data_IF_708247892105
#
_entry.id   IF_708247892105
#
_cell.length_a   1.000
_cell.length_b   1.000
_cell.length_c   1.000
_cell.angle_alpha   90.00
_cell.angle_beta   90.00
_cell.angle_gamma   90.00
#
_symmetry.space_group_name_H-M   'P 1'
#
loop_
_entity.id
_entity.type
_entity.pdbx_description
1 polymer ?
#
# COMPACT_ATOMS: atom_id res chain seq x y z
N UNK A 1 6.23 63.05 -62.45
CA UNK A 1 5.81 61.25 -62.77
C UNK A 1 6.56 60.60 -61.96
N UNK A 2 6.14 59.35 -61.20
CA UNK A 2 6.98 58.64 -60.53
C UNK A 2 7.86 58.04 -61.65
N UNK A 3 8.99 57.64 -61.51
CA UNK A 3 9.41 55.85 -62.45
C UNK A 3 9.15 55.02 -62.58
N UNK A 4 8.83 54.80 -61.30
CA UNK A 4 8.31 53.49 -60.93
C UNK A 4 7.44 52.95 -60.85
N UNK A 5 6.80 52.44 -60.22
CA UNK A 5 5.35 51.75 -59.42
C UNK A 5 5.73 51.43 -57.61
N UNK A 6 4.83 51.80 -56.73
CA UNK A 6 5.22 52.38 -55.25
C UNK A 6 5.35 51.18 -55.11
N UNK A 7 4.57 49.83 -55.16
CA UNK A 7 4.97 48.86 -54.48
C UNK A 7 5.75 47.33 -54.79
N UNK A 8 5.71 47.81 -56.01
CA UNK A 8 6.91 46.15 -56.97
C UNK A 8 8.36 47.28 -57.82
N UNK A 9 8.09 48.87 -57.67
CA UNK A 9 9.01 49.10 -58.10
C UNK A 9 9.58 48.82 -59.30
N UNK A 10 8.25 48.42 -60.60
CA UNK A 10 8.28 48.49 -61.51
C UNK A 10 8.57 49.40 -62.46
N UNK A 11 9.55 49.95 -63.63
CA UNK A 11 10.00 50.59 -63.98
C UNK A 11 9.02 51.27 -65.27
N UNK A 12 8.62 52.33 -65.54
CA UNK A 12 7.82 53.03 -66.17
C UNK A 12 8.60 53.32 -67.15
N UNK A 13 7.48 53.47 -68.75
CA UNK A 13 8.57 54.03 -69.31
C UNK A 13 7.88 55.00 -69.81
N UNK A 14 8.84 56.47 -69.95
CA UNK A 14 8.84 57.64 -70.30
C UNK A 14 8.29 58.35 -71.61
N UNK A 15 7.62 59.47 -71.02
CA UNK A 15 6.72 59.88 -72.09
C UNK A 15 7.80 60.53 -73.39
N UNK A 16 8.64 59.96 -73.49
CA UNK A 16 9.64 60.13 -75.03
C UNK A 16 8.82 59.30 -76.12
N UNK A 17 8.39 58.28 -75.55
CA UNK A 17 7.52 57.54 -76.09
C UNK A 17 6.07 57.49 -76.94
N UNK A 18 5.85 57.45 -78.22
CA UNK A 18 4.66 58.44 -79.04
C UNK A 18 3.07 57.37 -78.32
N UNK A 19 2.91 57.82 -76.90
CA UNK A 19 1.60 57.83 -76.43
C UNK A 19 1.17 56.11 -75.29
N UNK A 20 2.32 54.87 -76.22
CA UNK A 20 2.53 54.14 -75.43
C UNK A 20 2.54 53.77 -74.24
N UNK A 21 3.60 54.79 -73.52
CA UNK A 21 3.40 54.78 -71.66
C UNK A 21 2.34 54.51 -71.27
N UNK A 22 1.51 55.41 -71.52
CA UNK A 22 0.27 55.49 -70.74
C UNK A 22 -0.56 53.88 -70.35
N UNK A 23 -0.65 53.36 -71.48
CA UNK A 23 -1.49 52.00 -71.42
C UNK A 23 -0.97 51.10 -70.96
N UNK A 24 0.87 51.31 -71.08
CA UNK A 24 1.36 50.75 -70.50
C UNK A 24 2.05 51.06 -69.25
N UNK A 25 2.07 51.60 -68.39
CA UNK A 25 2.35 52.27 -67.24
C UNK A 25 0.95 52.24 -66.40
N UNK A 26 -0.28 52.31 -66.88
CA UNK A 26 -1.52 51.96 -66.61
C UNK A 26 -1.49 50.22 -66.05
N UNK A 27 -0.95 49.33 -67.19
CA UNK A 27 -0.86 48.04 -66.87
C UNK A 27 -0.12 47.43 -65.47
N UNK A 28 1.31 48.18 -65.45
CA UNK A 28 2.22 48.23 -64.82
C UNK A 28 1.26 48.61 -63.38
N UNK A 29 0.72 49.48 -63.28
CA UNK A 29 -0.10 49.68 -61.65
C UNK A 29 -1.23 48.98 -61.08
N UNK A 30 -1.68 48.47 -62.64
CA UNK A 30 -2.79 47.65 -62.18
C UNK A 30 -2.31 46.18 -61.66
N UNK A 31 -0.93 45.97 -62.23
CA UNK A 31 -0.17 44.63 -61.21
C UNK A 31 0.39 44.94 -59.89
N UNK A 32 0.96 46.07 -60.35
CA UNK A 32 1.46 46.53 -58.67
C UNK A 32 0.60 46.13 -57.83
N UNK A 33 -0.44 46.45 -58.15
CA UNK A 33 -1.71 46.59 -57.02
C UNK A 33 -2.19 45.13 -56.69
N UNK A 34 -2.41 44.59 -57.59
CA UNK A 34 -2.92 43.05 -57.71
C UNK A 34 -1.54 41.94 -57.49
N UNK A 35 -0.22 42.11 -57.34
CA UNK A 35 0.58 41.10 -57.21
C UNK A 35 0.82 41.16 -55.90
N UNK A 36 0.62 40.11 -55.15
CA UNK A 36 1.09 39.49 -53.55
C UNK A 36 0.31 40.93 -53.17
N UNK A 37 -1.29 40.52 -53.25
CA UNK A 37 -2.06 41.70 -52.41
C UNK A 37 -2.90 41.85 -51.27
N UNK A 38 -1.77 42.89 -50.53
CA UNK A 38 -2.15 43.58 -49.04
C UNK A 38 -3.15 44.88 -48.96
N UNK A 39 -4.08 44.71 -48.07
CA UNK A 39 -4.93 45.81 -48.36
C UNK A 39 -4.97 46.44 -46.76
N UNK A 40 -5.18 47.70 -46.80
CA UNK A 40 -5.04 48.20 -45.70
C UNK A 40 -6.54 48.13 -44.89
N UNK A 41 -7.26 47.62 -45.12
CA UNK A 41 -8.81 46.84 -44.48
C UNK A 41 -9.44 46.06 -45.72
N UNK A 42 -10.92 45.55 -45.28
CA UNK A 42 -11.48 45.02 -46.16
C UNK A 42 -12.77 45.43 -45.38
N UNK A 43 -13.69 45.53 -46.45
CA UNK A 43 -15.03 46.28 -45.82
C UNK A 43 -15.07 47.65 -45.92
N UNK A 44 -13.70 48.58 -46.49
CA UNK A 44 -13.71 49.80 -46.25
C UNK A 44 -15.01 50.78 -47.32
N UNK A 45 -15.17 51.46 -46.67
CA UNK A 45 -16.49 52.20 -46.77
C UNK A 45 -15.67 53.80 -47.14
N UNK A 46 -15.04 54.14 -46.19
CA UNK A 46 -14.81 55.77 -46.78
C UNK A 46 -13.09 56.07 -46.66
N UNK A 47 -12.83 56.41 -48.23
CA UNK A 47 -11.43 56.95 -48.31
C UNK A 47 -10.93 57.85 -46.73
N UNK A 48 -9.43 57.13 -46.66
CA UNK A 48 -8.28 58.12 -45.81
C UNK A 48 -8.14 59.39 -46.27
N UNK A 49 -8.15 60.67 -45.16
CA UNK A 49 -8.16 61.65 -45.45
C UNK A 49 -6.86 61.88 -46.28
N UNK A 50 -5.56 61.31 -45.84
CA UNK A 50 -4.42 61.50 -46.12
C UNK A 50 -3.86 60.04 -46.91
N UNK A 51 -4.11 59.76 -47.91
CA UNK A 51 -3.78 58.32 -48.60
C UNK A 51 -2.74 58.62 -48.64
N UNK A 52 -1.33 56.98 -48.41
CA UNK A 52 0.32 56.83 -49.32
C UNK A 52 -0.17 56.53 -50.39
N UNK A 53 0.99 57.03 -51.40
CA UNK A 53 1.22 55.99 -52.42
C UNK A 53 1.44 54.53 -52.26
N UNK A 54 0.35 53.42 -52.84
CA UNK A 54 0.49 52.23 -52.73
C UNK A 54 -0.42 51.47 -51.80
N UNK A 55 -0.86 52.72 -50.91
CA UNK A 55 -2.21 52.23 -50.18
C UNK A 55 -2.98 51.69 -50.79
N UNK A 56 -3.74 50.21 -50.51
CA UNK A 56 -4.71 49.22 -51.32
C UNK A 56 -5.85 49.12 -50.29
N UNK A 57 -7.21 49.42 -50.59
CA UNK A 57 -7.82 49.13 -49.58
C UNK A 57 -9.23 48.05 -50.48
N UNK A 58 -10.16 46.69 -49.75
CA UNK A 58 -10.91 46.42 -50.67
C UNK A 58 -12.15 47.40 -50.43
N UNK A 59 -13.08 47.39 -50.99
CA UNK A 59 -14.20 48.01 -50.99
C UNK A 59 -14.90 47.34 -50.30
N UNK A 60 -16.00 47.80 -49.44
CA UNK A 60 -17.47 47.22 -48.93
C UNK A 60 -18.61 47.90 -50.24
N UNK A 61 -19.83 47.08 -49.94
CA UNK A 61 -21.14 47.06 -50.29
C UNK A 61 -21.54 48.49 -50.85
N UNK A 62 -20.94 49.39 -49.44
CA UNK A 62 -21.11 51.07 -49.57
C UNK A 62 -20.31 52.08 -49.53
N UNK A 63 -19.49 52.31 -50.41
CA UNK A 63 -18.50 53.17 -50.42
C UNK A 63 -18.89 54.65 -50.37
N UNK A 64 -18.16 55.54 -49.68
CA UNK A 64 -18.52 56.83 -49.75
C UNK A 64 -17.18 57.84 -50.64
N UNK A 65 -17.96 59.15 -50.45
CA UNK A 65 -16.55 60.25 -50.61
C UNK A 65 -16.13 59.67 -52.35
N UNK A 66 -14.38 59.67 -52.38
CA UNK A 66 -13.76 59.63 -53.43
C UNK A 66 -13.79 57.61 -54.11
N UNK A 67 -14.36 57.08 -52.95
CA UNK A 67 -14.58 55.55 -53.67
C UNK A 67 -16.28 55.49 -53.97
N UNK A 68 -17.08 56.19 -53.87
CA UNK A 68 -18.41 56.45 -53.90
C UNK A 68 -18.91 55.53 -55.07
N UNK A 69 -19.41 54.82 -55.89
CA UNK A 69 -20.03 53.97 -56.74
C UNK A 69 -19.41 52.44 -56.98
N UNK A 70 -17.78 52.70 -56.50
CA UNK A 70 -16.95 51.67 -56.57
C UNK A 70 -17.39 49.96 -55.56
N UNK A 71 -18.48 49.75 -55.24
CA UNK A 71 -18.31 48.75 -54.39
C UNK A 71 -17.94 47.45 -54.79
N UNK A 72 -17.28 46.78 -53.69
CA UNK A 72 -16.53 45.52 -53.73
C UNK A 72 -15.48 45.51 -54.65
N UNK A 73 -15.09 46.88 -55.14
CA UNK A 73 -13.78 47.31 -55.77
C UNK A 73 -12.31 47.13 -55.22
N UNK A 74 -11.40 46.60 -55.75
CA UNK A 74 -10.36 47.47 -54.77
C UNK A 74 -10.04 48.68 -55.28
N UNK A 75 -9.32 49.80 -54.37
CA UNK A 75 -9.29 50.89 -54.55
C UNK A 75 -8.06 51.46 -54.12
N UNK A 76 -6.82 51.37 -54.96
CA UNK A 76 -5.29 51.57 -55.15
C UNK A 76 -5.25 52.99 -55.22
N UNK A 77 -4.81 53.99 -53.95
CA UNK A 77 -3.61 55.18 -54.04
C UNK A 77 -2.53 55.20 -55.32
N UNK A 78 -2.63 55.42 -56.32
CA UNK A 78 -1.18 55.89 -56.70
C UNK A 78 -1.09 57.05 -58.06
N UNK A 79 -0.31 57.86 -57.95
CA UNK A 79 0.39 58.79 -58.82
C UNK A 79 -1.05 59.73 -58.37
N UNK A 80 -0.47 59.45 -57.30
CA UNK A 80 -1.85 61.13 -56.79
C UNK A 80 -3.12 60.89 -56.82
N UNK A 81 -3.93 59.80 -57.01
CA UNK A 81 -5.72 59.25 -57.87
C UNK A 81 -5.76 58.07 -57.35
N UNK A 82 -7.08 57.97 -57.13
CA UNK A 82 -7.48 56.40 -56.97
C UNK A 82 -7.76 55.70 -58.39
N UNK A 83 -6.98 54.89 -58.16
CA UNK A 83 -7.31 53.46 -59.35
C UNK A 83 -8.26 52.61 -58.76
N UNK A 84 -9.41 51.80 -59.23
CA UNK A 84 -9.96 51.34 -59.25
C UNK A 84 -9.75 49.66 -59.88
N UNK A 85 -10.04 48.85 -59.34
CA UNK A 85 -10.04 47.34 -59.93
C UNK A 85 -10.70 46.12 -59.22
N UNK A 86 -11.89 45.68 -60.58
CA UNK A 86 -12.18 44.69 -60.09
C UNK A 86 -11.81 43.42 -59.47
N UNK A 87 -11.97 43.03 -58.23
CA UNK A 87 -11.42 41.50 -57.94
C UNK A 87 -11.65 40.41 -58.29
N UNK A 88 -10.68 39.28 -59.01
CA UNK A 88 -11.29 37.92 -59.55
C UNK A 88 -11.78 36.89 -57.90
N UNK A 89 -12.55 36.22 -58.34
CA UNK A 89 -12.86 34.90 -57.87
C UNK A 89 -12.00 34.64 -57.49
N UNK A 90 -11.42 33.93 -56.55
CA UNK A 90 -10.18 33.18 -55.81
C UNK A 90 -9.19 33.56 -55.25
N UNK A 91 -9.43 35.48 -55.87
CA UNK A 91 -7.85 36.14 -55.26
C UNK A 91 -7.71 36.12 -53.75
N UNK A 92 -6.45 36.53 -53.48
CA UNK A 92 -6.19 36.44 -51.79
C UNK A 92 -6.04 37.76 -51.75
N UNK A 93 -5.91 38.40 -50.72
CA UNK A 93 -5.70 39.45 -49.65
C UNK A 93 -5.42 38.99 -48.66
N UNK A 94 -3.73 39.85 -48.23
CA UNK A 94 -3.85 39.80 -46.64
C UNK A 94 -4.18 41.28 -46.25
N UNK A 95 -5.17 41.23 -44.72
CA UNK A 95 -5.90 42.22 -44.67
C UNK A 95 -4.54 42.80 -43.84
N UNK A 96 -3.91 43.90 -43.75
CA UNK A 96 -2.36 44.37 -42.91
C UNK A 96 -3.17 44.59 -41.75
N UNK A 97 -5.29 45.56 -41.39
CA UNK A 97 -5.26 45.80 -40.29
C UNK A 97 -5.32 44.97 -39.03
N UNK A 98 -5.08 43.75 -39.65
CA UNK A 98 -5.62 42.31 -38.33
C UNK A 98 -4.45 40.90 -38.84
N UNK A 99 -3.98 41.29 -39.52
CA UNK A 99 -2.68 40.04 -40.08
C UNK A 99 -3.25 38.61 -41.46
N UNK A 100 -4.71 39.03 -41.05
CA UNK A 100 -5.47 37.96 -41.68
C UNK A 100 -5.85 37.61 -43.33
N UNK A 101 -5.64 36.59 -43.70
CA UNK A 101 -5.64 36.44 -45.21
C UNK A 101 -7.38 36.05 -45.44
N UNK A 102 -7.39 37.13 -46.66
CA UNK A 102 -8.99 36.82 -47.39
C UNK A 102 -9.11 36.02 -48.78
N UNK A 103 -9.85 35.10 -48.81
CA UNK A 103 -9.75 34.93 -50.27
C UNK A 103 -11.55 35.52 -50.54
N UNK A 104 -11.40 36.18 -52.65
CA UNK A 104 -12.75 36.59 -52.80
C UNK A 104 -13.74 35.33 -53.40
N UNK A 105 -14.87 35.64 -52.50
CA UNK A 105 -15.97 34.15 -53.09
C UNK A 105 -17.21 34.93 -52.92
N UNK A 106 -17.71 34.46 -53.97
CA UNK A 106 -19.41 34.60 -54.64
C UNK A 106 -19.51 36.30 -54.24
N UNK A 107 -18.75 37.07 -54.86
CA UNK A 107 -18.45 38.30 -54.29
C UNK A 107 -17.98 39.38 -53.10
N UNK A 108 -18.15 38.94 -51.96
CA UNK A 108 -17.02 38.90 -50.92
C UNK A 108 -15.93 38.80 -50.45
N UNK A 109 -15.15 38.97 -49.47
CA UNK A 109 -13.93 39.20 -49.24
C UNK A 109 -14.30 37.78 -47.75
N UNK A 110 -13.72 36.60 -47.98
CA UNK A 110 -14.17 35.82 -46.87
C UNK A 110 -12.87 35.39 -46.33
N UNK A 111 -12.88 35.29 -44.78
CA UNK A 111 -11.45 35.09 -44.42
C UNK A 111 -11.39 33.93 -44.38
N UNK A 112 -10.47 33.62 -44.05
CA UNK A 112 -9.54 32.00 -44.40
C UNK A 112 -9.73 31.65 -43.28
N UNK A 113 -10.18 30.33 -42.77
CA UNK A 113 -10.04 30.26 -41.65
C UNK A 113 -9.23 29.18 -41.30
N UNK A 114 -8.72 29.01 -40.29
CA UNK A 114 -7.64 27.90 -39.81
C UNK A 114 -7.71 27.39 -40.04
N UNK A 115 -7.29 26.00 -40.32
CA UNK A 115 -7.58 24.62 -40.60
C UNK A 115 -8.52 24.07 -39.11
N UNK A 116 -9.95 23.47 -38.93
CA UNK A 116 -10.33 22.78 -38.42
C UNK A 116 -9.60 21.70 -37.74
N UNK A 117 -8.54 21.54 -36.67
CA UNK A 117 -7.91 20.42 -36.40
C UNK A 117 -9.20 19.33 -35.92
N UNK A 118 -10.61 18.76 -36.40
CA UNK A 118 -11.29 17.88 -35.65
C UNK A 118 -11.33 17.20 -36.90
N UNK A 119 -11.54 15.67 -36.19
CA UNK A 119 -11.44 14.31 -37.18
C UNK A 119 -10.60 13.94 -37.65
N UNK A 120 -9.14 14.59 -37.67
CA UNK A 120 -8.20 14.23 -38.06
C UNK A 120 -7.68 12.70 -38.38
N UNK A 121 -7.31 12.00 -39.51
CA UNK A 121 -6.74 10.79 -39.90
C UNK A 121 -5.70 10.51 -38.68
N UNK A 122 -4.89 11.64 -37.94
CA UNK A 122 -3.81 11.40 -37.00
C UNK A 122 -2.68 12.60 -36.93
N UNK A 123 -2.45 12.75 -35.48
CA UNK A 123 -1.28 13.82 -35.48
C UNK A 123 0.14 13.35 -35.07
N UNK A 124 0.80 13.92 -35.60
CA UNK A 124 2.74 13.48 -35.23
C UNK A 124 3.07 14.35 -34.99
N UNK A 125 3.84 14.96 -33.63
CA UNK A 125 4.86 15.94 -32.94
C UNK A 125 5.97 14.98 -33.09
N UNK A 126 6.79 15.31 -34.03
CA UNK A 126 8.04 14.62 -34.23
C UNK A 126 8.08 13.44 -34.42
N UNK A 127 7.05 13.01 -35.01
CA UNK A 127 6.69 11.23 -35.12
C UNK A 127 5.53 11.36 -36.33
N UNK A 128 5.61 10.00 -37.19
CA UNK A 128 4.92 9.89 -37.72
C UNK A 128 3.46 8.64 -37.54
N UNK A 129 2.28 9.40 -37.34
CA UNK A 129 1.18 8.76 -36.85
C UNK A 129 0.74 7.18 -38.00
N UNK A 130 0.11 6.30 -37.15
CA UNK A 130 -0.32 5.22 -38.23
C UNK A 130 -1.88 4.86 -38.00
N UNK A 131 -2.46 4.12 -38.27
CA UNK A 131 -3.90 3.72 -38.41
C UNK A 131 -3.75 3.41 -36.88
N UNK A 132 -2.92 2.47 -36.15
CA UNK A 132 -2.61 2.17 -34.98
C UNK A 132 -2.94 3.45 -33.45
N UNK A 133 -2.06 3.95 -33.87
CA UNK A 133 -1.10 5.08 -32.88
C UNK A 133 -1.70 6.52 -34.06
N UNK A 134 -3.16 7.10 -33.50
CA UNK A 134 -3.48 8.19 -34.19
C UNK A 134 -2.82 9.26 -33.74
N UNK A 135 -2.35 9.39 -32.19
CA UNK A 135 -1.29 10.13 -31.74
C UNK A 135 0.24 9.53 -31.53
N UNK A 136 0.78 10.40 -32.61
CA UNK A 136 1.81 10.16 -32.28
C UNK A 136 3.42 10.97 -31.45
N UNK A 137 3.77 10.78 -30.61
CA UNK A 137 4.85 12.01 -29.93
C UNK A 137 5.99 11.59 -29.52
N UNK A 138 7.31 12.23 -30.12
CA UNK A 138 8.99 11.85 -30.04
C UNK A 138 8.99 12.61 -29.41
N UNK A 139 9.51 13.23 -27.87
CA UNK A 139 9.52 13.96 -27.11
C UNK A 139 10.37 13.81 -25.90
N UNK A 140 11.13 14.63 -25.33
CA UNK A 140 11.94 14.44 -23.92
C UNK A 140 10.54 14.38 -22.85
N UNK A 141 9.55 14.94 -23.05
CA UNK A 141 8.50 14.80 -22.07
C UNK A 141 7.36 15.21 -22.93
N UNK A 142 6.08 14.89 -22.11
CA UNK A 142 4.65 15.51 -22.79
C UNK A 142 3.35 15.69 -21.57
N UNK A 143 3.46 16.94 -21.50
CA UNK A 143 2.75 17.72 -20.54
C UNK A 143 1.01 17.63 -20.94
N UNK A 144 0.70 17.12 -19.70
CA UNK A 144 -1.12 17.37 -20.04
C UNK A 144 -1.51 18.02 -19.21
N UNK A 145 -1.76 19.14 -18.99
CA UNK A 145 -1.89 20.09 -17.44
C UNK A 145 -3.44 20.82 -17.68
N UNK A 146 -3.50 21.36 -16.18
CA UNK A 146 -5.53 22.15 -16.09
C UNK A 146 -5.16 23.08 -16.35
N UNK A 147 -6.30 23.36 -16.28
CA UNK A 147 -6.88 24.96 -17.00
C UNK A 147 -7.71 25.15 -15.64
N UNK A 148 -7.32 25.73 -14.54
CA UNK A 148 -7.71 26.28 -13.56
C UNK A 148 -8.38 24.86 -12.25
N UNK A 149 -8.58 23.98 -12.94
CA UNK A 149 -8.57 23.04 -11.85
C UNK A 149 -8.35 21.77 -12.22
N UNK A 150 -8.81 20.56 -12.20
CA UNK A 150 -8.13 18.87 -11.99
C UNK A 150 -8.42 18.08 -13.78
N UNK A 151 -7.12 17.83 -13.54
CA UNK A 151 -7.04 17.30 -15.15
C UNK A 151 -6.91 15.76 -15.50
N UNK A 152 -7.49 15.16 -16.52
CA UNK A 152 -8.21 13.72 -16.31
C UNK A 152 -7.63 13.00 -18.17
N UNK A 153 -6.87 12.15 -17.88
CA UNK A 153 -6.79 11.11 -18.96
C UNK A 153 -7.45 9.97 -19.26
N UNK A 154 -8.57 10.35 -20.04
CA UNK A 154 -9.59 9.40 -19.86
C UNK A 154 -9.59 8.04 -21.00
N UNK A 155 -9.31 6.82 -20.71
CA UNK A 155 -8.94 5.92 -21.72
C UNK A 155 -9.88 4.92 -21.23
N UNK A 156 -11.35 4.69 -22.79
CA UNK A 156 -12.47 3.91 -22.47
C UNK A 156 -12.16 2.88 -23.64
N UNK A 157 -12.85 1.66 -23.25
CA UNK A 157 -12.97 0.39 -23.85
C UNK A 157 -14.50 0.03 -24.14
N UNK A 158 -14.81 -0.76 -25.55
CA UNK A 158 -16.54 -0.95 -25.89
C UNK A 158 -16.58 -2.11 -24.50
N UNK A 159 -15.92 -2.82 -24.44
CA UNK A 159 -16.66 -3.98 -23.66
C UNK A 159 -15.76 -4.62 -22.46
N UNK A 160 -16.28 -4.71 -21.03
CA UNK A 160 -15.55 -5.83 -20.46
C UNK A 160 -14.08 -6.57 -21.09
N UNK A 161 -14.15 -7.44 -21.79
CA UNK A 161 -12.90 -7.79 -22.14
C UNK A 161 -11.92 -7.32 -22.55
N UNK A 162 -12.66 -6.48 -23.23
CA UNK A 162 -11.26 -5.01 -24.23
C UNK A 162 -9.77 -4.74 -23.13
N UNK A 163 -9.21 -4.06 -24.06
CA UNK A 163 -8.23 -3.53 -23.29
C UNK A 163 -8.43 -1.43 -22.88
N UNK A 164 -7.74 -0.98 -21.77
CA UNK A 164 -7.75 -0.05 -21.48
C UNK A 164 -6.38 0.45 -20.68
N UNK A 165 -5.73 0.62 -21.44
CA UNK A 165 -4.50 0.53 -20.36
C UNK A 165 -3.35 1.50 -20.94
N UNK A 166 -2.18 1.70 -19.97
CA UNK A 166 -0.73 2.31 -20.07
C UNK A 166 0.05 1.12 -20.19
N UNK A 167 0.52 1.39 -21.71
CA UNK A 167 1.98 0.36 -21.84
C UNK A 167 3.14 0.36 -21.80
N UNK A 168 3.93 0.19 -20.91
CA UNK A 168 5.17 0.64 -20.85
C UNK A 168 6.20 -0.51 -21.90
N UNK A 169 7.28 0.59 -22.46
CA UNK A 169 7.82 -0.47 -23.56
C UNK A 169 9.27 -0.39 -23.71
N UNK A 170 10.72 -1.07 -24.43
CA UNK A 170 11.60 -1.26 -24.54
C UNK A 170 11.95 -1.80 -25.76
N UNK A 171 12.29 -0.54 -26.63
CA UNK A 171 12.46 -1.05 -27.83
C UNK A 171 11.29 -1.59 -28.81
N UNK A 172 10.14 -0.71 -28.21
CA UNK A 172 8.68 -1.32 -28.70
C UNK A 172 8.44 -2.50 -28.33
N UNK A 173 9.45 -3.77 -27.28
CA UNK A 173 8.63 -4.39 -26.58
C UNK A 173 8.36 -4.53 -25.22
N UNK A 174 7.03 -4.88 -24.81
CA UNK A 174 6.28 -4.42 -23.56
C UNK A 174 7.16 -5.35 -22.61
N UNK A 175 7.39 -4.14 -21.43
CA UNK A 175 7.89 -4.62 -20.28
C UNK A 175 6.77 -4.62 -19.15
N UNK A 176 5.91 -3.18 -18.72
CA UNK A 176 4.88 -3.20 -18.29
C UNK A 176 3.57 -2.62 -18.46
N UNK A 177 2.45 -3.54 -17.76
CA UNK A 177 1.10 -2.70 -18.54
C UNK A 177 0.47 -2.35 -17.22
N UNK A 178 -0.27 -1.17 -17.02
CA UNK A 178 -1.36 -0.88 -15.93
C UNK A 178 -2.94 -0.78 -16.45
N UNK A 179 -3.78 -1.19 -15.92
CA UNK A 179 -4.79 -0.63 -16.44
C UNK A 179 -5.95 -1.65 -16.35
N UNK A 180 -7.24 -1.70 -17.29
CA UNK A 180 -8.51 -3.22 -17.08
C UNK A 180 -8.09 -3.54 -18.65
N UNK A 181 -7.79 -4.83 -18.33
CA UNK A 181 -7.50 -5.25 -19.49
C UNK A 181 -7.70 -6.68 -19.59
N UNK A 182 -8.74 -7.11 -20.35
CA UNK A 182 -9.57 -8.68 -20.18
C UNK A 182 -10.61 -8.77 -19.32
N UNK A 183 -10.80 -7.38 -18.66
CA UNK A 183 -11.81 -7.58 -17.49
C UNK A 183 -11.83 -6.24 -16.66
N UNK A 184 -12.77 -5.52 -15.86
CA UNK A 184 -12.98 -4.77 -15.21
C UNK A 184 -12.43 -4.11 -14.27
N UNK A 185 -11.35 -5.35 -13.93
CA UNK A 185 -10.80 -5.32 -12.41
C UNK A 185 -9.19 -4.52 -12.80
N UNK A 186 -8.42 -3.98 -12.03
CA UNK A 186 -7.59 -2.89 -12.61
C UNK A 186 -6.09 -4.15 -12.00
N UNK A 187 -5.67 -4.16 -13.06
CA UNK A 187 -4.16 -4.51 -13.19
C UNK A 187 -2.69 -4.34 -13.14
N UNK A 188 -1.57 -4.59 -12.70
CA UNK A 188 -0.28 -4.28 -12.80
C UNK A 188 0.32 -5.31 -13.22
N UNK A 189 0.70 -5.69 -14.92
CA UNK A 189 1.27 -7.00 -15.59
C UNK A 189 2.71 -6.38 -15.82
N UNK A 190 3.81 -7.27 -15.74
CA UNK A 190 5.03 -7.01 -15.94
C UNK A 190 5.73 -8.01 -17.08
N UNK A 191 6.29 -8.28 -17.61
CA UNK A 191 7.03 -9.00 -18.69
C UNK A 191 8.40 -8.77 -18.64
N UNK A 192 9.65 -9.94 -18.77
CA UNK A 192 11.06 -9.78 -18.90
C UNK A 192 11.17 -9.69 -20.00
N UNK A 193 9.93 -10.62 -21.51
CA UNK A 193 10.74 -10.72 -22.81
C UNK A 193 9.80 -9.88 -24.01
N UNK A 194 8.59 -9.17 -23.50
CA UNK A 194 7.43 -8.73 -23.81
C UNK A 194 6.04 -9.76 -24.90
N UNK A 195 6.81 -11.38 -24.31
CA UNK A 195 5.48 -11.90 -24.91
C UNK A 195 5.38 -12.25 -23.71
N UNK A 196 5.39 -13.12 -22.85
CA UNK A 196 4.97 -13.77 -21.33
C UNK A 196 4.75 -12.44 -20.27
N UNK A 197 3.71 -11.98 -20.17
CA UNK A 197 2.89 -11.52 -18.66
C UNK A 197 2.63 -12.07 -17.49
N UNK A 198 3.15 -11.48 -16.83
CA UNK A 198 2.53 -12.03 -14.97
C UNK A 198 2.11 -11.08 -14.45
N UNK A 199 0.87 -11.09 -14.35
CA UNK A 199 0.37 -10.18 -13.32
C UNK A 199 0.67 -10.16 -11.71
N UNK A 200 1.30 -9.00 -11.99
CA UNK A 200 1.92 -8.65 -10.35
C UNK A 200 1.15 -8.39 -9.48
N UNK A 201 -0.11 -7.71 -9.55
CA UNK A 201 -1.10 -7.45 -8.98
C UNK A 201 -2.20 -6.32 -9.45
N UNK A 202 -3.33 -7.28 -9.09
CA UNK A 202 -5.01 -7.08 -9.35
C UNK A 202 -6.15 -6.77 -8.60
N UNK A 203 -6.42 -6.07 -8.30
CA UNK A 203 -7.61 -5.72 -7.90
C UNK A 203 -9.03 -5.72 -8.31
N UNK A 204 -9.42 -6.84 -8.02
CA UNK A 204 -11.19 -7.28 -8.05
C UNK A 204 -12.14 -5.99 -7.75
N UNK A 205 -12.89 -5.72 -9.03
CA UNK A 205 -13.55 -4.25 -9.22
C UNK A 205 -15.02 -4.12 -8.92
N UNK A 206 -15.29 -5.65 -8.20
CA UNK A 206 -16.48 -5.63 -7.34
C UNK A 206 -15.90 -5.76 -5.93
N UNK A 207 -14.88 -5.94 -5.50
CA UNK A 207 -14.73 -6.29 -3.98
C UNK A 207 -13.51 -5.30 -3.24
N UNK A 208 -12.71 -4.77 -4.18
CA UNK A 208 -11.23 -3.98 -4.16
C UNK A 208 -10.25 -4.92 -3.46
N UNK A 209 -10.18 -6.14 -3.41
CA UNK A 209 -9.29 -7.00 -2.96
C UNK A 209 -8.13 -7.11 -3.75
N UNK A 210 -6.96 -7.33 -3.21
CA UNK A 210 -6.10 -7.55 -3.97
C UNK A 210 -5.26 -8.83 -4.18
N UNK A 211 -5.19 -9.69 -5.30
CA UNK A 211 -4.36 -10.54 -5.66
C UNK A 211 -3.18 -10.44 -6.76
N UNK A 212 -2.54 -11.45 -7.12
CA UNK A 212 -1.65 -11.70 -8.12
C UNK A 212 0.11 -12.36 -7.98
N UNK A 213 0.76 -12.51 -8.82
CA UNK A 213 1.89 -12.80 -8.29
C UNK A 213 2.92 -12.54 -7.13
N UNK A 214 2.21 -10.90 -6.87
CA UNK A 214 2.95 -10.33 -5.30
C UNK A 214 2.48 -10.09 -4.46
N UNK A 215 0.99 -11.13 -4.45
CA UNK A 215 0.13 -11.28 -3.10
C UNK A 215 0.39 -12.79 -2.95
N UNK A 216 0.62 -12.85 -1.60
CA UNK A 216 0.55 -14.41 -0.92
C UNK A 216 -0.99 -15.15 -1.31
N UNK A 217 -0.81 -16.32 -1.98
CA UNK A 217 -1.73 -17.26 -2.42
C UNK A 217 -2.43 -18.10 -1.35
N UNK A 218 -1.99 -18.24 0.35
CA UNK A 218 -2.18 -19.22 0.94
C UNK A 218 -1.47 -19.11 2.33
N UNK A 219 -2.36 -18.90 3.17
CA UNK A 219 -2.10 -18.52 4.52
C UNK A 219 -0.60 -19.15 5.26
N UNK A 220 0.35 -20.03 5.12
CA UNK A 220 1.10 -20.16 4.80
C UNK A 220 2.41 -19.99 3.89
N UNK A 221 1.94 -19.34 3.10
CA UNK A 221 2.88 -19.39 1.64
C UNK A 221 4.08 -18.18 2.34
N UNK A 222 5.34 -18.32 2.20
CA UNK A 222 6.20 -18.09 3.01
C UNK A 222 7.29 -18.31 1.44
N UNK A 223 6.82 -17.36 0.40
CA UNK A 223 7.32 -17.03 -0.68
C UNK A 223 8.22 -15.57 -0.10
N UNK A 224 9.32 -15.35 -0.58
CA UNK A 224 10.41 -14.13 -0.02
C UNK A 224 9.76 -13.20 -1.32
N UNK A 225 9.44 -11.78 -0.63
CA UNK A 225 8.79 -10.94 -1.76
C UNK A 225 7.45 -10.74 -2.16
N UNK A 226 6.60 -11.33 -1.43
CA UNK A 226 5.18 -11.42 -1.37
C UNK A 226 4.75 -10.06 -0.63
N UNK A 227 3.31 -10.18 -0.85
CA UNK A 227 2.12 -9.16 0.45
C UNK A 227 1.85 -10.09 0.79
N UNK A 228 2.14 -10.22 2.63
CA UNK A 228 1.41 -10.26 3.36
C UNK A 228 -0.42 -10.28 3.59
N UNK A 229 -0.81 -11.22 3.83
CA UNK A 229 -2.65 -11.14 3.52
C UNK A 229 -2.94 -11.02 4.72
N UNK A 230 -3.97 -10.39 5.17
CA UNK A 230 -4.68 -10.63 6.46
C UNK A 230 -5.19 -12.45 7.06
N UNK A 231 -4.43 -13.17 7.88
CA UNK A 231 -4.64 -14.28 8.65
C UNK A 231 -3.39 -15.30 7.91
N UNK A 232 -2.44 -14.51 6.97
CA UNK A 232 -1.49 -14.88 7.43
C UNK A 232 -0.54 -15.40 8.49
N UNK A 233 -0.36 -16.86 8.28
CA UNK A 233 0.27 -17.64 9.59
C UNK A 233 -0.29 -17.15 10.78
N UNK A 234 -1.43 -16.89 10.48
CA UNK A 234 -2.18 -17.09 11.82
C UNK A 234 -2.56 -15.39 12.37
N UNK A 235 -1.93 -14.98 11.79
CA UNK A 235 -1.79 -13.34 12.08
C UNK A 235 -3.38 -12.73 11.30
N UNK A 236 -4.16 -11.42 12.51
CA UNK A 236 -4.84 -10.78 11.79
C UNK A 236 -6.25 -11.14 11.48
N UNK A 237 -6.52 -12.96 12.35
CA UNK A 237 -7.48 -13.83 11.81
C UNK A 237 -8.47 -13.30 12.55
N UNK A 238 -9.87 -12.97 12.45
CA UNK A 238 -11.17 -12.53 12.70
C UNK A 238 -12.19 -13.89 12.50
N UNK A 239 -12.97 -13.78 13.56
CA UNK A 239 -14.40 -14.35 13.41
C UNK A 239 -14.15 -15.78 12.71
N UNK A 240 -14.95 -16.37 12.16
CA UNK A 240 -14.82 -17.80 11.73
C UNK A 240 -13.42 -18.61 10.91
N UNK A 241 -12.54 -17.39 10.76
CA UNK A 241 -10.95 -17.66 9.95
C UNK A 241 -10.27 -18.73 10.57
N UNK A 242 -10.18 -20.06 10.75
CA UNK A 242 -9.28 -20.70 11.09
C UNK A 242 -7.99 -20.72 11.18
N UNK A 243 -7.03 -20.79 12.06
CA UNK A 243 -5.69 -20.76 12.05
C UNK A 243 -5.20 -21.93 11.58
N UNK A 244 -4.08 -21.63 10.35
CA UNK A 244 -3.28 -22.58 9.69
C UNK A 244 -2.90 -23.40 10.29
N UNK A 245 -2.95 -25.05 10.12
CA UNK A 245 -2.81 -25.97 10.78
C UNK A 245 -1.72 -26.76 10.41
N UNK A 246 -0.97 -26.44 11.59
CA UNK A 246 0.58 -27.52 11.46
C UNK A 246 0.38 -28.80 11.53
N UNK A 247 1.15 -29.17 10.22
CA UNK A 247 1.73 -30.56 10.08
C UNK A 247 2.37 -31.52 10.83
N UNK A 248 3.45 -30.86 11.35
CA UNK A 248 4.64 -31.34 12.13
C UNK A 248 5.14 -30.11 13.00
N UNK A 249 5.13 -30.67 14.47
CA UNK A 249 5.81 -29.64 15.48
C UNK A 249 6.99 -29.58 15.52
N UNK A 250 7.57 -30.73 14.92
CA UNK A 250 8.78 -31.33 14.70
C UNK A 250 9.45 -30.65 13.62
N UNK A 251 8.84 -29.90 12.09
CA UNK A 251 9.20 -29.19 11.13
C UNK A 251 10.32 -28.17 11.46
N UNK A 252 11.90 -28.47 11.10
CA UNK A 252 12.43 -27.19 11.17
C UNK A 252 12.24 -25.95 10.27
N UNK A 253 11.75 -26.17 9.29
CA UNK A 253 11.40 -25.30 8.38
C UNK A 253 9.85 -24.29 8.54
N UNK A 254 9.11 -24.54 9.58
CA UNK A 254 8.37 -23.86 10.12
C UNK A 254 8.24 -22.25 9.84
N UNK A 255 7.81 -21.54 9.06
CA UNK A 255 7.73 -20.61 9.24
C UNK A 255 7.16 -19.65 10.63
N UNK A 256 7.30 -18.30 11.27
CA UNK A 256 7.08 -17.61 12.28
C UNK A 256 5.57 -17.82 12.20
N UNK A 257 4.90 -17.69 13.01
CA UNK A 257 3.07 -17.41 13.13
C UNK A 257 2.60 -18.43 14.17
N UNK A 258 1.51 -18.27 14.34
CA UNK A 258 0.27 -18.67 15.14
C UNK A 258 -0.18 -19.83 14.04
N UNK A 259 -0.31 -20.90 15.13
CA UNK A 259 -0.77 -22.17 14.16
C UNK A 259 -1.78 -23.07 15.31
N UNK A 260 -2.52 -23.23 14.53
CA UNK A 260 -3.21 -24.42 15.21
C UNK A 260 -3.04 -25.90 15.41
N UNK A 261 -2.88 -26.53 16.63
CA UNK A 261 -2.29 -28.23 16.61
C UNK A 261 -3.53 -28.85 16.53
N UNK A 262 -4.08 -29.65 15.56
CA UNK A 262 -4.66 -30.88 16.22
C UNK A 262 -4.53 -31.93 16.21
N UNK A 263 -5.33 -33.13 16.62
CA UNK A 263 -4.81 -34.65 17.03
C UNK A 263 -4.10 -35.17 15.92
N UNK A 264 -4.47 -34.61 14.79
CA UNK A 264 -3.53 -35.39 13.73
C UNK A 264 -2.18 -34.72 13.31
N UNK A 265 -1.74 -33.51 13.88
CA UNK A 265 -0.60 -32.69 13.75
C UNK A 265 0.53 -34.12 14.51
N UNK A 266 1.73 -34.07 13.70
CA UNK A 266 2.81 -34.68 13.97
C UNK A 266 3.75 -34.37 15.26
N UNK A 267 4.75 -35.04 15.34
CA UNK A 267 6.01 -34.72 15.77
C UNK A 267 5.45 -34.59 17.57
N UNK A 268 6.31 -34.43 18.51
CA UNK A 268 7.11 -34.55 20.34
C UNK A 268 5.71 -33.43 20.73
N UNK A 269 4.78 -33.54 21.40
CA UNK A 269 3.77 -32.98 21.88
C UNK A 269 4.64 -32.63 23.47
N UNK A 270 4.21 -31.63 23.96
CA UNK A 270 3.80 -31.26 25.71
C UNK A 270 3.28 -32.22 26.33
N UNK A 271 3.68 -32.73 27.49
CA UNK A 271 3.05 -33.88 28.25
C UNK A 271 1.59 -33.08 28.64
N UNK A 272 0.85 -34.51 28.48
CA UNK A 272 -0.76 -33.96 28.42
C UNK A 272 -1.30 -33.54 27.56
N UNK A 273 -1.13 -32.87 26.54
CA UNK A 273 -1.32 -32.00 25.22
C UNK A 273 -2.18 -33.02 24.15
N UNK A 274 -2.84 -33.25 23.64
CA UNK A 274 -3.26 -33.54 22.76
C UNK A 274 -4.13 -32.81 21.24
N UNK A 275 -4.43 -31.63 21.95
CA UNK A 275 -4.72 -30.30 20.40
C UNK A 275 -4.62 -28.89 21.49
N UNK A 276 -4.33 -28.06 20.73
CA UNK A 276 -4.28 -26.32 20.92
C UNK A 276 -3.43 -25.74 19.48
N UNK A 277 -2.89 -24.32 20.46
CA UNK A 277 -2.04 -23.24 19.30
C UNK A 277 -0.80 -23.70 19.81
N UNK A 278 -0.03 -23.46 18.52
CA UNK A 278 1.26 -23.00 18.82
C UNK A 278 1.82 -21.54 18.01
N UNK A 279 2.45 -20.98 18.92
CA UNK A 279 3.44 -20.15 18.15
C UNK A 279 4.54 -20.28 18.00
N UNK A 280 4.94 -20.10 16.66
CA UNK A 280 6.56 -20.30 16.56
C UNK A 280 7.08 -18.87 16.43
N UNK A 281 8.32 -18.47 16.45
CA UNK A 281 8.97 -17.92 16.53
C UNK A 281 10.63 -17.95 16.08
N UNK A 282 10.83 -18.21 14.38
CA UNK A 282 12.09 -18.00 14.02
C UNK A 282 13.25 -17.37 14.43
N UNK A 283 14.59 -17.72 14.78
CA UNK A 283 16.00 -16.55 15.36
C UNK A 283 16.55 -16.48 14.86
N UNK A 284 16.31 -17.67 13.25
CA UNK A 284 17.70 -18.03 11.89
C UNK A 284 17.21 -18.93 11.63
N UNK A 285 18.35 -19.38 10.87
CA UNK A 285 17.93 -20.84 9.61
C UNK A 285 17.47 -21.88 10.33
N UNK A 286 18.01 -22.23 11.08
CA UNK A 286 17.67 -23.39 11.97
C UNK A 286 17.28 -23.53 13.08
N UNK A 287 16.87 -22.30 14.00
CA UNK A 287 16.76 -21.97 15.96
C UNK A 287 15.43 -21.57 15.49
N UNK A 288 14.34 -22.28 16.51
CA UNK A 288 13.44 -22.00 16.80
C UNK A 288 12.56 -21.75 18.00
N UNK A 289 11.89 -21.21 18.31
CA UNK A 289 10.82 -20.69 19.85
C UNK A 289 9.77 -21.24 19.03
N UNK A 290 8.93 -22.30 20.11
CA UNK A 290 7.62 -22.99 20.17
C UNK A 290 7.36 -22.36 21.67
N UNK A 291 5.82 -21.90 21.50
CA UNK A 291 5.16 -21.77 22.64
C UNK A 291 3.90 -22.53 22.59
N UNK A 292 3.55 -23.08 23.10
CA UNK A 292 2.27 -24.32 23.09
C UNK A 292 0.83 -23.60 23.97
N UNK A 293 0.11 -23.73 23.87
CA UNK A 293 -1.18 -23.85 24.36
C UNK A 293 -2.18 -24.78 24.27
N UNK A 294 -2.01 -25.58 25.06
CA UNK A 294 -3.74 -26.53 25.34
C UNK A 294 -4.95 -26.07 25.21
N UNK A 295 -5.63 -26.76 24.18
CA UNK A 295 -6.79 -26.14 23.97
C UNK A 295 -7.75 -26.60 25.30
N UNK A 296 -7.69 -27.12 26.75
CA UNK A 296 -8.31 -27.12 28.05
C UNK A 296 -8.06 -26.29 28.72
N UNK A 297 -6.72 -25.18 28.25
CA UNK A 297 -6.34 -24.34 29.04
C UNK A 297 -5.21 -24.40 30.40
N UNK A 298 -5.01 -26.19 30.39
CA UNK A 298 -4.09 -26.89 31.37
C UNK A 298 -3.22 -27.09 31.30
N UNK A 299 -2.34 -26.96 29.67
CA UNK A 299 -0.96 -27.05 29.31
C UNK A 299 -0.75 -25.57 28.60
N UNK A 300 0.36 -25.05 28.99
CA UNK A 300 1.14 -23.74 28.49
C UNK A 300 2.46 -24.70 28.45
N UNK A 301 3.38 -24.04 27.71
CA UNK A 301 4.60 -25.09 27.32
C UNK A 301 5.45 -23.81 26.83
N UNK A 302 6.91 -23.96 26.33
CA UNK A 302 7.39 -23.64 25.27
C UNK A 302 8.75 -24.60 25.09
N UNK A 303 9.38 -24.95 24.12
CA UNK A 303 10.93 -25.44 23.92
C UNK A 303 11.29 -24.74 22.65
N UNK A 304 12.51 -24.63 22.42
CA UNK A 304 13.53 -24.17 21.99
C UNK A 304 14.46 -25.06 20.85
N UNK A 305 14.56 -25.37 19.56
CA UNK A 305 15.73 -25.61 18.77
C UNK A 305 16.40 -24.73 18.79
N UNK A 306 17.82 -25.22 18.86
CA UNK A 306 18.92 -24.56 18.75
C UNK A 306 20.03 -25.59 18.62
N UNK A 307 21.15 -25.18 17.72
CA UNK A 307 22.07 -25.77 16.87
C UNK A 307 21.45 -27.05 15.99
N UNK A 308 20.49 -27.23 15.56
CA UNK A 308 19.61 -28.15 14.49
C UNK A 308 19.13 -28.94 15.41
N UNK A 309 18.90 -28.87 17.06
CA UNK A 309 18.11 -30.51 17.77
C UNK A 309 17.20 -29.39 18.47
N UNK A 310 15.59 -29.88 18.90
CA UNK A 310 15.31 -29.73 19.65
C UNK A 310 15.05 -29.78 20.99
N UNK A 311 15.00 -29.15 21.85
CA UNK A 311 14.89 -29.39 23.15
C UNK A 311 13.79 -29.77 23.83
N UNK A 312 13.81 -30.55 24.72
CA UNK A 312 12.32 -31.06 25.52
C UNK A 312 11.68 -29.50 25.81
N UNK A 313 9.89 -30.11 26.01
CA UNK A 313 9.60 -28.96 26.05
C UNK A 313 9.43 -29.04 27.97
N UNK A 314 9.10 -27.77 28.21
CA UNK A 314 9.18 -26.85 29.32
C UNK A 314 7.59 -26.43 29.88
N UNK A 315 7.43 -27.26 30.53
CA UNK A 315 6.28 -26.51 31.38
C UNK A 315 6.56 -25.11 31.57
N UNK A 316 5.71 -24.06 31.30
CA UNK A 316 5.50 -22.65 32.27
C UNK A 316 4.57 -22.90 33.40
N UNK A 317 5.65 -22.22 34.38
CA UNK A 317 5.03 -22.17 35.82
C UNK A 317 3.90 -20.54 35.59
N UNK A 318 2.98 -21.36 36.23
CA UNK A 318 1.46 -20.34 36.17
C UNK A 318 0.84 -21.45 37.44
N UNK A 319 -0.26 -20.71 37.74
CA UNK A 319 -1.81 -21.39 38.63
C UNK A 319 -1.80 -22.36 39.05
N UNK A 320 -2.15 -22.96 36.89
CA UNK A 320 -2.47 -24.49 36.96
C UNK A 320 -1.54 -25.48 37.04
N UNK A 321 0.01 -24.99 37.05
CA UNK A 321 1.51 -26.01 37.44
C UNK A 321 1.47 -26.32 38.92
N UNK A 322 0.86 -24.92 39.85
CA UNK A 322 1.09 -25.41 41.22
C UNK A 322 -0.07 -26.16 41.71
N UNK A 323 -0.27 -27.21 42.57
CA UNK A 323 -1.31 -28.25 42.66
C UNK A 323 -0.58 -28.22 44.11
N UNK A 324 -2.33 -27.27 44.46
CA UNK A 324 -2.72 -27.72 45.59
C UNK A 324 -3.96 -27.65 46.47
N UNK A 325 -3.72 -29.10 47.21
CA UNK A 325 -4.75 -30.31 47.83
C UNK A 325 -4.78 -29.98 49.50
N UNK A 326 -6.02 -29.86 49.67
CA UNK A 326 -6.41 -29.77 51.54
C UNK A 326 -7.13 -31.02 51.75
N UNK A 327 -6.92 -31.21 52.92
CA UNK A 327 -7.31 -32.89 53.21
C UNK A 327 -7.18 -32.64 54.68
N UNK A 328 -7.65 -33.75 55.41
CA UNK A 328 -7.88 -33.70 57.28
C UNK A 328 -6.25 -34.07 57.66
N UNK A 329 -5.18 -34.19 56.98
CA UNK A 329 -4.12 -34.26 57.32
C UNK A 329 -3.47 -32.97 57.01
N UNK A 330 -3.76 -32.14 56.71
CA UNK A 330 -3.48 -30.40 55.98
C UNK A 330 -3.33 -30.72 54.71
N UNK A 331 -2.86 -29.21 54.46
CA UNK A 331 -2.71 -29.15 52.75
C UNK A 331 -1.51 -29.22 52.27
N UNK A 332 -1.25 -29.76 50.95
CA UNK A 332 0.21 -30.00 50.17
C UNK A 332 -0.45 -29.20 48.96
N UNK A 333 0.94 -28.21 49.24
CA UNK A 333 1.28 -27.54 47.55
C UNK A 333 2.80 -28.30 46.84
N UNK A 334 2.81 -28.64 45.33
CA UNK A 334 3.62 -28.82 44.74
C UNK A 334 3.93 -27.88 43.43
N UNK A 335 5.07 -27.79 43.59
CA UNK A 335 5.38 -26.95 42.38
C UNK A 335 5.90 -27.67 41.36
N UNK A 336 6.45 -26.78 39.58
CA UNK A 336 6.77 -28.07 38.68
C UNK A 336 8.41 -28.02 38.94
N UNK A 337 8.74 -27.30 39.96
CA UNK A 337 10.48 -27.54 39.92
C UNK A 337 10.92 -28.94 40.79
N UNK A 338 9.70 -29.61 41.53
CA UNK A 338 9.98 -30.77 42.36
C UNK A 338 9.90 -30.60 43.76
N UNK A 339 9.47 -28.75 44.13
CA UNK A 339 9.29 -28.58 45.01
C UNK A 339 7.89 -28.97 46.11
N UNK A 340 7.76 -29.50 47.22
CA UNK A 340 6.59 -29.74 47.79
C UNK A 340 6.82 -29.14 48.99
N UNK A 341 5.61 -28.77 49.43
CA UNK A 341 5.18 -28.05 50.86
C UNK A 341 4.00 -28.35 51.85
N UNK A 342 4.19 -29.07 52.47
CA UNK A 342 2.99 -29.32 53.40
C UNK A 342 3.04 -28.47 54.94
N UNK A 343 1.70 -28.01 55.36
CA UNK A 343 1.08 -27.75 56.05
C UNK A 343 -0.10 -27.92 56.96
N UNK A 344 -0.05 -27.94 58.28
CA UNK A 344 -1.08 -28.34 59.08
C UNK A 344 -0.98 -27.77 60.21
N UNK A 345 -2.29 -27.55 61.09
CA UNK A 345 -2.92 -27.45 62.47
C UNK A 345 -2.70 -28.35 63.19
N UNK A 346 -2.12 -28.53 64.09
CA UNK A 346 -2.06 -29.98 65.15
C UNK A 346 -1.99 -29.29 66.79
N UNK A 347 -2.79 -30.34 67.21
CA UNK A 347 -2.81 -30.15 68.36
C UNK A 347 -1.75 -30.94 69.10
N UNK A 348 -0.88 -30.54 69.93
CA UNK A 348 0.12 -31.92 71.28
C UNK A 348 -0.28 -32.28 72.48
N UNK A 349 0.19 -32.58 72.92
CA UNK A 349 0.45 -32.76 74.33
C UNK A 349 0.53 -32.02 75.17
N UNK A 350 0.19 -31.19 76.52
CA UNK A 350 0.46 -30.65 77.50
C UNK A 350 1.57 -30.64 77.70
N UNK A 351 2.70 -29.90 78.05
CA UNK A 351 4.18 -30.68 78.29
C UNK A 351 4.40 -30.04 79.92
N UNK A 352 3.44 -31.39 80.28
CA UNK A 352 3.12 -31.27 82.16
C UNK A 352 3.91 -32.88 82.38
N UNK A 353 5.03 -33.14 81.39
CA UNK A 353 5.79 -34.80 82.22
C UNK A 353 7.08 -34.60 82.33
N UNK A 354 7.45 -34.35 83.23
CA UNK A 354 9.08 -34.16 83.46
C UNK A 354 9.91 -34.70 82.86
N UNK A 355 10.78 -33.75 81.83
CA UNK A 355 12.12 -34.35 81.10
C UNK A 355 13.20 -33.99 81.33
N UNK A 356 14.09 -34.15 82.92
CA UNK A 356 14.87 -33.63 83.28
C UNK A 356 14.91 -32.32 83.82
N UNK A 357 15.08 -31.15 83.72
CA UNK A 357 15.26 -29.82 84.11
C UNK A 357 13.71 -29.06 83.51
N UNK A 358 13.51 -30.26 82.36
CA UNK A 358 11.81 -29.26 81.62
C UNK A 358 10.92 -30.17 81.47
N UNK A 359 9.75 -29.84 80.96
CA UNK A 359 8.80 -30.49 80.93
C UNK A 359 8.33 -31.11 79.38
N UNK A 360 8.01 -31.68 79.15
CA UNK A 360 7.47 -32.47 77.57
C UNK A 360 6.22 -32.75 77.23
N UNK A 361 5.55 -32.70 75.92
CA UNK A 361 4.17 -33.63 76.02
C UNK A 361 4.26 -35.23 76.42
N UNK A 362 3.42 -35.60 76.80
CA UNK A 362 2.71 -37.29 76.98
C UNK A 362 3.66 -38.41 76.30
N UNK A 363 3.88 -38.25 74.62
CA UNK A 363 4.02 -38.81 73.91
C UNK A 363 4.10 -38.17 72.71
N UNK A 364 5.23 -38.52 71.74
CA UNK A 364 5.58 -37.64 70.57
C UNK A 364 4.08 -37.78 69.71
N UNK A 365 3.48 -36.91 68.86
CA UNK A 365 2.53 -36.54 67.83
C UNK A 365 3.03 -36.83 66.49
N UNK A 366 2.67 -38.04 65.69
CA UNK A 366 3.12 -38.12 64.70
C UNK A 366 2.01 -37.91 62.98
N UNK A 367 2.69 -36.97 63.17
CA UNK A 367 1.80 -35.95 61.96
C UNK A 367 2.53 -36.98 60.65
N UNK A 368 1.55 -37.37 59.55
CA UNK A 368 1.56 -38.09 58.38
C UNK A 368 0.82 -37.14 57.74
N UNK A 369 2.25 -36.65 56.59
CA UNK A 369 1.93 -35.50 55.45
C UNK A 369 1.01 -36.16 54.67
N UNK A 370 0.12 -34.71 54.06
CA UNK A 370 -0.69 -34.92 53.34
C UNK A 370 -0.50 -35.58 51.79
N UNK A 371 0.53 -35.51 51.44
CA UNK A 371 0.86 -36.20 50.49
C UNK A 371 2.33 -36.57 50.67
N UNK A 372 3.38 -37.79 49.95
CA UNK A 372 4.57 -38.48 50.31
C UNK A 372 5.50 -37.46 49.70
N UNK A 373 6.53 -37.44 50.17
CA UNK A 373 8.12 -36.90 49.80
C UNK A 373 8.90 -37.69 48.84
N UNK A 374 9.54 -37.33 47.79
CA UNK A 374 9.98 -38.34 46.70
C UNK A 374 10.53 -39.59 48.15
N UNK A 375 10.73 -40.56 47.10
CA UNK A 375 11.49 -42.27 48.42
C UNK A 375 12.93 -42.16 48.49
N UNK A 376 13.46 -42.30 49.92
CA UNK A 376 14.26 -41.52 50.28
C UNK A 376 15.17 -40.30 50.78
N UNK A 377 14.27 -39.47 50.65
CA UNK A 377 14.43 -38.02 51.28
C UNK A 377 14.19 -37.70 52.49
N UNK A 378 14.34 -36.80 53.48
CA UNK A 378 13.72 -36.20 54.66
C UNK A 378 13.26 -34.98 54.43
N UNK A 379 12.08 -34.39 54.53
CA UNK A 379 12.07 -32.67 54.14
C UNK A 379 12.35 -32.42 55.56
N UNK A 380 12.71 -31.06 55.26
CA UNK A 380 12.76 -30.30 56.86
C UNK A 380 11.29 -29.91 57.24
N UNK A 381 11.29 -30.26 58.76
CA UNK A 381 10.20 -30.12 59.21
C UNK A 381 10.18 -29.46 60.57
N UNK A 382 9.62 -28.19 60.22
CA UNK A 382 9.31 -26.88 61.26
C UNK A 382 8.19 -27.01 62.30
N UNK A 383 8.19 -26.41 63.17
CA UNK A 383 6.49 -26.14 64.22
C UNK A 383 6.87 -24.53 65.02
N UNK A 384 5.85 -24.50 64.68
CA UNK A 384 5.75 -23.09 65.58
C UNK A 384 4.41 -23.28 66.68
N UNK A 385 4.04 -22.53 68.10
CA UNK A 385 2.94 -22.57 68.83
C UNK A 385 1.96 -21.24 68.60
N UNK A 386 1.19 -21.77 68.12
CA UNK A 386 0.28 -20.75 68.29
C UNK A 386 0.22 -19.80 69.28
N UNK A 387 0.00 -19.95 70.23
CA UNK A 387 -0.28 -19.35 71.78
C UNK A 387 1.21 -18.74 72.78
N UNK A 388 0.91 -17.56 73.34
CA UNK A 388 1.85 -17.06 73.76
C UNK A 388 2.42 -17.87 75.07
N UNK A 389 2.53 -18.65 74.94
CA UNK A 389 2.84 -19.45 76.25
C UNK A 389 4.39 -19.81 76.01
N UNK A 390 5.60 -20.00 77.08
CA UNK A 390 6.63 -19.87 77.32
C UNK A 390 6.95 -21.49 76.69
N UNK A 391 6.09 -22.06 75.85
CA UNK A 391 6.82 -23.15 74.91
C UNK A 391 7.54 -23.21 73.78
N UNK A 392 8.23 -24.45 73.25
CA UNK A 392 8.93 -24.86 71.99
C UNK A 392 8.80 -26.02 71.69
N UNK A 393 8.29 -26.17 70.29
CA UNK A 393 8.15 -27.73 69.64
C UNK A 393 9.64 -27.96 69.31
N UNK A 394 10.16 -29.47 69.73
CA UNK A 394 11.20 -29.72 68.76
C UNK A 394 10.12 -30.82 67.71
N UNK A 395 10.80 -31.03 67.13
CA UNK A 395 9.97 -31.42 65.72
C UNK A 395 11.48 -32.27 64.96
N UNK A 396 11.26 -33.57 64.33
CA UNK A 396 12.02 -34.49 63.79
C UNK A 396 11.14 -35.03 62.64
N UNK A 397 11.92 -35.09 61.53
CA UNK A 397 11.20 -35.61 60.17
C UNK A 397 11.85 -37.08 60.07
N UNK A 398 10.60 -37.94 60.17
CA UNK A 398 10.73 -39.28 60.68
C UNK A 398 11.35 -39.74 59.10
N UNK A 399 10.80 -40.04 58.13
CA UNK A 399 10.89 -40.37 56.62
C UNK A 399 10.22 -39.59 55.73
N UNK A 400 10.19 -40.53 54.52
CA UNK A 400 9.12 -39.43 53.32
C UNK A 400 7.20 -39.30 53.54
N UNK A 401 6.83 -40.00 54.36
CA UNK A 401 5.83 -40.18 54.90
C UNK A 401 5.41 -39.27 55.70
N UNK A 402 6.20 -39.05 56.86
CA UNK A 402 5.79 -38.79 58.29
C UNK A 402 6.77 -37.72 59.17
N UNK A 403 6.88 -37.10 59.92
CA UNK A 403 7.45 -36.76 61.35
C UNK A 403 6.55 -36.63 62.32
N UNK A 404 7.35 -36.67 64.02
CA UNK A 404 7.54 -36.24 64.81
C UNK A 404 7.25 -35.23 65.46
N UNK A 405 6.29 -34.82 66.22
CA UNK A 405 6.69 -33.71 67.27
C UNK A 405 6.43 -33.89 68.58
N UNK A 406 6.87 -32.92 69.42
CA UNK A 406 6.51 -32.67 70.86
C UNK A 406 6.86 -31.87 71.14
N UNK A 407 5.61 -31.06 72.30
CA UNK A 407 5.73 -29.45 72.97
C UNK A 407 6.73 -29.72 73.98
N UNK A 408 7.31 -28.11 74.16
CA UNK A 408 8.24 -28.56 75.50
C UNK A 408 7.98 -27.45 76.53
N UNK A 409 8.59 -27.22 77.41
CA UNK A 409 8.23 -25.75 78.19
C UNK A 409 9.55 -25.93 79.02
N UNK A 410 9.73 -24.71 79.80
CA UNK A 410 10.72 -24.49 81.07
C UNK A 410 9.88 -24.96 82.62
N UNK A 411 8.20 -24.82 82.20
CA UNK A 411 7.57 -25.23 83.38
C UNK A 411 6.61 -25.89 82.82
N UNK A 412 5.95 -26.84 83.74
CA UNK A 412 4.26 -27.83 83.24
C UNK A 412 3.56 -26.71 82.85
N UNK A 413 2.47 -27.08 81.81
CA UNK A 413 1.87 -26.68 81.45
C UNK A 413 0.53 -27.73 81.33
N UNK A 414 -0.58 -26.86 81.66
CA UNK A 414 -1.60 -27.89 81.62
C UNK A 414 -2.53 -27.96 80.49
N UNK A 415 -2.22 -26.51 79.73
CA UNK A 415 -3.11 -27.21 78.58
C UNK A 415 -2.25 -27.33 77.21
N UNK A 416 -2.56 -28.43 76.36
CA UNK A 416 -2.23 -28.42 74.86
C UNK A 416 -2.46 -27.78 74.04
N UNK A 417 -1.24 -27.10 73.41
CA UNK A 417 -0.94 -26.76 72.73
C UNK A 417 -1.37 -26.78 71.25
N UNK A 418 -1.71 -25.51 70.45
CA UNK A 418 -1.97 -25.58 69.20
C UNK A 418 -0.87 -24.99 68.71
N UNK A 419 -0.16 -25.84 67.11
CA UNK A 419 1.06 -25.80 66.52
C UNK A 419 0.61 -25.40 65.25
N UNK A 420 1.25 -24.81 64.51
CA UNK A 420 1.30 -25.07 63.07
C UNK A 420 2.76 -25.40 62.61
N UNK A 421 2.76 -26.70 61.49
CA UNK A 421 3.58 -27.19 61.17
C UNK A 421 3.88 -27.53 59.87
N UNK A 422 5.03 -26.51 59.41
CA UNK A 422 5.48 -27.40 57.91
C UNK A 422 6.38 -28.28 57.69
N UNK A 423 6.23 -28.84 56.67
CA UNK A 423 7.15 -29.91 55.90
C UNK A 423 7.90 -29.23 54.63
N UNK A 424 8.85 -29.26 54.56
CA UNK A 424 9.30 -28.67 52.57
C UNK A 424 10.44 -29.71 52.18
N UNK A 425 10.47 -30.02 51.34
CA UNK A 425 11.16 -31.02 50.75
C UNK A 425 10.78 -31.34 49.02
N UNK A 426 11.40 -32.26 48.55
CA UNK A 426 10.82 -33.06 47.02
C UNK A 426 9.90 -33.70 47.25
N UNK A 427 9.27 -33.38 46.06
CA UNK A 427 8.23 -34.83 45.82
C UNK A 427 8.71 -35.59 44.48
N UNK A 428 9.32 -34.74 43.66
CA UNK A 428 10.19 -35.81 42.53
C UNK A 428 11.18 -35.61 41.96
#
# INVERSE_FOLDING_TARGET
>A
MQDQSPRLALPFILPSQAQKHVTHNEALSRLDMAVQLAVEGIEAATPPALPEEGQVWALGSAPTGGWAGQAGMLAGFLNGAWLFMAPGEGWLALDKSNGRLFRRAGGDWVAIAPPVLDNLDGLGINASHDSVNRLAVSAPATLFNHEGGGHQLKINKAAASDTASLLFQTGFGGRAEMGTSGSDDFAIKVSADGGSWSTALRLDAASGLASGAAVQVAAADATPGRLLRTGAFGWGQAGAQAAPVMADLDDPAQPSGSYAVSVATQGARPAGATQGGCLVLRQGAGDLAQLFFGAGGDVLAFRLRAGGVWGAWQALHGGHNVSRVSGPMGEVVRTPDGTQVCQHVLVLDAPNVAAGALFAGGAETVWTYPAAFAPGTRPTLSASATTAAALWVTARAGDATSGALRAMAAQAQGSAPEVVVTAVGRWA
#
